data_IF_110708332646
#
_entry.id   IF_110708332646
#
_cell.length_a   1.000
_cell.length_b   1.000
_cell.length_c   1.000
_cell.angle_alpha   90.00
_cell.angle_beta   90.00
_cell.angle_gamma   90.00
#
_symmetry.space_group_name_H-M   'P 1'
#
loop_
_entity.id
_entity.type
_entity.pdbx_description
1 polymer ?
#
# COMPACT_ATOMS: atom_id res chain seq x y z
N UNK A 1 -9.07 -26.70 -46.54
CA UNK A 1 -7.95 -26.56 -45.51
C UNK A 1 -8.13 -25.05 -44.70
N UNK A 2 -9.30 -24.65 -44.56
CA UNK A 2 -9.14 -23.17 -44.12
C UNK A 2 -10.03 -22.80 -42.88
N UNK A 3 -11.14 -23.59 -42.06
CA UNK A 3 -12.16 -23.43 -41.73
C UNK A 3 -12.06 -23.65 -40.08
N UNK A 4 -10.94 -24.43 -40.00
CA UNK A 4 -10.48 -25.45 -38.96
C UNK A 4 -9.56 -24.25 -37.82
N UNK A 5 -9.40 -22.72 -38.36
CA UNK A 5 -8.42 -21.60 -38.01
C UNK A 5 -9.40 -20.95 -36.86
N UNK A 6 -10.43 -20.84 -37.02
CA UNK A 6 -11.28 -19.47 -36.67
C UNK A 6 -11.49 -19.70 -35.61
N UNK A 7 -12.19 -21.10 -34.55
CA UNK A 7 -12.42 -21.50 -33.12
C UNK A 7 -10.83 -21.26 -32.28
N UNK A 8 -10.25 -21.53 -32.90
CA UNK A 8 -9.24 -21.35 -32.26
C UNK A 8 -8.15 -20.08 -31.95
N UNK A 9 -8.64 -19.09 -32.78
CA UNK A 9 -8.30 -17.69 -32.53
C UNK A 9 -9.40 -16.67 -31.99
N UNK A 10 -10.05 -17.25 -31.79
CA UNK A 10 -11.28 -17.10 -30.71
C UNK A 10 -11.06 -17.23 -28.99
N UNK A 11 -10.52 -18.76 -28.99
CA UNK A 11 -10.27 -18.79 -27.83
C UNK A 11 -8.63 -18.40 -27.45
N UNK A 12 -8.15 -17.74 -28.07
CA UNK A 12 -6.47 -17.04 -27.66
C UNK A 12 -7.10 -16.01 -27.33
N UNK A 13 -7.90 -14.82 -28.09
CA UNK A 13 -8.51 -13.55 -27.31
C UNK A 13 -9.11 -12.92 -26.42
N UNK A 14 -9.38 -14.54 -25.79
CA UNK A 14 -10.14 -14.72 -24.55
C UNK A 14 -8.72 -14.96 -23.16
N UNK A 15 -7.77 -14.87 -23.67
CA UNK A 15 -6.88 -15.48 -23.06
C UNK A 15 -5.92 -13.96 -22.73
N UNK A 16 -6.66 -12.62 -23.74
CA UNK A 16 -5.52 -11.60 -23.00
C UNK A 16 -6.24 -10.58 -22.46
N UNK A 17 -7.05 -11.10 -22.20
CA UNK A 17 -8.00 -10.09 -21.14
C UNK A 17 -7.48 -9.49 -19.44
N UNK A 18 -5.96 -10.05 -19.66
CA UNK A 18 -5.63 -9.89 -17.88
C UNK A 18 -4.33 -8.71 -17.66
N UNK A 19 -5.39 -7.66 -18.46
CA UNK A 19 -4.48 -6.65 -17.99
C UNK A 19 -4.92 -6.31 -16.47
N UNK A 20 -4.37 -6.59 -15.46
CA UNK A 20 -4.50 -6.03 -14.00
C UNK A 20 -3.52 -4.51 -14.14
N UNK A 21 -4.00 -3.33 -14.21
CA UNK A 21 -3.55 -2.33 -14.06
C UNK A 21 -3.59 -2.13 -12.11
N UNK A 22 -3.51 -2.34 -11.54
CA UNK A 22 -3.22 -1.96 -9.68
C UNK A 22 -3.67 -0.92 -9.91
N UNK A 23 -4.83 -0.67 -9.23
CA UNK A 23 -5.61 0.70 -8.71
C UNK A 23 -4.54 1.64 -8.45
N UNK A 24 -4.12 2.99 -8.83
CA UNK A 24 -3.58 3.61 -8.06
C UNK A 24 -4.03 4.32 -6.76
N UNK A 25 -5.05 2.76 -6.09
CA UNK A 25 -6.05 3.17 -4.94
C UNK A 25 -4.64 3.05 -3.45
N UNK A 26 -4.97 3.73 -2.91
CA UNK A 26 -4.66 2.91 -1.34
C UNK A 26 -5.34 2.02 -1.01
N UNK A 27 -4.83 1.11 -0.10
CA UNK A 27 -4.98 -0.13 0.48
C UNK A 27 -5.91 -0.21 1.57
N UNK A 28 -5.12 1.06 2.60
CA UNK A 28 -6.12 1.48 3.36
C UNK A 28 -5.88 3.41 3.55
N UNK A 29 -7.03 3.73 4.13
CA UNK A 29 -7.23 5.22 3.95
C UNK A 29 -7.80 5.55 5.26
N UNK A 30 -7.08 6.29 6.39
CA UNK A 30 -7.18 6.93 8.24
C UNK A 30 -6.87 7.91 7.84
N UNK A 31 -8.29 8.44 8.98
CA UNK A 31 -8.28 10.17 9.22
C UNK A 31 -7.60 10.46 11.11
N UNK A 32 -6.66 10.85 11.39
CA UNK A 32 -6.44 10.86 12.60
C UNK A 32 -6.28 12.35 13.03
N UNK A 33 -6.52 12.97 14.51
CA UNK A 33 -6.51 13.96 14.95
C UNK A 33 -5.20 14.61 14.89
N UNK A 34 -4.08 13.99 14.90
CA UNK A 34 -2.96 14.21 15.01
C UNK A 34 -2.25 14.69 14.04
N UNK A 35 -1.10 15.72 14.08
CA UNK A 35 -0.23 16.47 13.00
C UNK A 35 0.22 14.83 12.40
N UNK A 36 1.04 15.44 10.68
CA UNK A 36 1.38 14.56 10.17
C UNK A 36 2.66 13.82 10.78
N UNK A 37 3.55 14.25 11.28
CA UNK A 37 4.81 14.44 12.48
C UNK A 37 4.25 13.60 13.73
N UNK A 38 3.39 13.94 14.59
CA UNK A 38 3.06 13.36 15.55
C UNK A 38 2.75 11.79 15.25
N UNK A 39 1.87 11.26 14.29
CA UNK A 39 1.34 10.44 13.64
C UNK A 39 2.36 9.47 13.06
N UNK A 40 3.36 9.94 12.55
CA UNK A 40 5.20 9.14 11.94
C UNK A 40 5.44 8.60 13.61
N UNK A 41 5.86 9.66 14.13
CA UNK A 41 6.56 9.56 15.85
C UNK A 41 6.11 7.82 16.38
N UNK A 42 4.51 8.06 16.11
CA UNK A 42 3.80 6.72 16.26
C UNK A 42 3.93 5.48 15.96
N UNK A 43 4.20 5.79 14.61
CA UNK A 43 3.86 4.40 13.45
C UNK A 43 5.89 4.08 13.54
N UNK A 44 6.69 4.95 13.98
CA UNK A 44 8.09 4.19 13.90
C UNK A 44 8.90 3.32 14.53
N UNK A 45 8.40 3.30 15.99
CA UNK A 45 8.92 2.68 16.98
C UNK A 45 8.44 1.21 16.71
N UNK A 46 6.74 1.21 16.54
CA UNK A 46 6.06 -0.18 16.22
C UNK A 46 6.63 -1.01 14.57
N UNK A 47 7.11 -0.09 14.21
CA UNK A 47 7.72 -0.80 12.89
C UNK A 47 9.05 -1.21 13.13
N UNK A 48 10.13 -0.53 13.94
CA UNK A 48 11.32 -1.07 14.03
C UNK A 48 11.37 -1.87 15.20
N UNK A 49 10.45 -2.53 16.31
CA UNK A 49 10.29 -3.18 16.76
C UNK A 49 10.09 -4.78 16.02
N UNK A 50 9.52 -4.91 14.87
CA UNK A 50 9.16 -5.52 14.04
C UNK A 50 10.41 -5.88 13.20
N UNK A 51 11.42 -5.30 13.19
CA UNK A 51 13.16 -5.32 12.36
C UNK A 51 12.87 -4.61 11.09
N UNK A 52 11.60 -3.57 10.95
CA UNK A 52 11.69 -3.16 9.34
C UNK A 52 12.29 -2.49 9.36
N UNK A 53 12.91 -2.27 8.14
CA UNK A 53 13.62 -1.14 8.18
C UNK A 53 12.74 0.45 7.01
N UNK A 54 12.84 1.37 7.48
CA UNK A 54 11.90 2.92 7.18
C UNK A 54 12.32 3.77 6.70
N UNK A 55 12.75 4.01 5.86
CA UNK A 55 13.11 5.58 5.44
C UNK A 55 11.64 6.44 5.90
N UNK A 56 11.79 7.53 6.23
CA UNK A 56 11.39 8.80 6.35
C UNK A 56 11.85 10.37 6.14
N UNK A 57 10.53 10.73 4.93
CA UNK A 57 10.53 12.09 4.80
C UNK A 57 9.57 13.27 5.37
N UNK A 58 9.97 13.57 5.68
CA UNK A 58 8.70 15.06 6.35
C UNK A 58 9.24 16.27 5.67
N UNK A 59 7.64 16.95 5.68
CA UNK A 59 8.24 18.47 5.62
C UNK A 59 6.66 19.05 6.27
N UNK A 60 6.18 20.04 6.19
CA UNK A 60 5.17 20.71 7.33
C UNK A 60 3.98 20.31 6.83
N UNK A 61 3.63 20.03 6.31
CA UNK A 61 2.30 19.49 5.95
C UNK A 61 1.92 18.12 5.72
N UNK A 62 3.25 17.19 5.42
CA UNK A 62 2.86 15.66 4.24
C UNK A 62 4.55 15.25 5.05
N UNK A 63 4.03 13.94 5.31
CA UNK A 63 4.73 12.82 6.65
C UNK A 63 4.98 11.43 5.32
N UNK A 64 6.19 10.78 4.88
CA UNK A 64 6.06 9.59 4.30
C UNK A 64 7.27 8.94 4.70
N UNK A 65 6.69 7.21 5.11
CA UNK A 65 7.24 6.32 5.74
C UNK A 65 7.36 5.58 4.13
N UNK A 66 8.87 5.52 3.91
CA UNK A 66 9.04 4.11 2.63
C UNK A 66 9.75 3.02 3.37
N UNK A 67 8.78 1.98 3.43
CA UNK A 67 9.04 0.84 3.99
C UNK A 67 9.98 -0.21 3.14
N UNK A 68 11.14 -0.62 2.89
CA UNK A 68 12.23 -1.02 2.37
C UNK A 68 12.06 -2.75 2.27
N UNK A 69 11.44 -3.00 1.57
CA UNK A 69 11.39 -5.08 1.76
C UNK A 69 12.49 -5.65 0.73
N UNK A 70 13.07 -6.78 1.39
CA UNK A 70 14.19 -7.45 0.71
C UNK A 70 13.41 -8.53 -0.34
N UNK A 71 11.67 -9.16 0.44
CA UNK A 71 11.82 -10.29 -0.09
C UNK A 71 10.16 -9.94 -1.26
N UNK A 72 9.68 -8.40 -0.72
CA UNK A 72 8.26 -8.16 -1.29
C UNK A 72 8.76 -6.93 -2.34
N UNK A 73 7.34 -5.99 -2.48
CA UNK A 73 7.42 -4.54 -3.08
C UNK A 73 7.53 -4.22 -1.93
N UNK A 74 8.08 -2.58 -2.10
CA UNK A 74 8.09 -1.51 -1.03
C UNK A 74 7.12 -0.91 -0.65
N UNK A 75 6.63 -0.78 0.49
CA UNK A 75 5.03 -0.36 1.13
C UNK A 75 5.47 1.12 1.30
N UNK A 76 4.85 2.06 1.31
CA UNK A 76 4.43 3.45 1.48
C UNK A 76 3.14 3.85 2.14
N UNK A 77 3.55 4.08 3.58
CA UNK A 77 2.26 5.40 4.67
C UNK A 77 2.71 6.53 4.17
N UNK A 78 1.98 7.58 3.78
CA UNK A 78 1.72 8.99 3.24
C UNK A 78 0.48 9.36 4.20
N UNK A 79 0.81 10.94 4.90
CA UNK A 79 0.44 11.10 5.91
C UNK A 79 0.32 12.70 5.46
N UNK A 80 -0.99 13.45 5.27
CA UNK A 80 -0.75 14.84 4.71
C UNK A 80 -2.11 15.47 5.75
N UNK A 81 -1.59 16.54 6.07
CA UNK A 81 -2.63 17.88 6.92
C UNK A 81 -3.51 18.23 6.02
N UNK A 82 -4.74 17.72 6.62
CA UNK A 82 -6.14 17.96 6.35
C UNK A 82 -6.85 19.45 7.04
N UNK A 83 -7.75 19.76 6.84
CA UNK A 83 -8.51 20.51 7.80
C UNK A 83 -9.08 19.86 9.15
N UNK A 84 -9.59 18.43 8.72
CA UNK A 84 -9.77 18.01 10.03
C UNK A 84 -8.90 17.07 10.52
N UNK A 85 -7.51 17.58 11.03
CA UNK A 85 -6.68 16.85 11.24
C UNK A 85 -5.57 15.73 10.17
N UNK A 86 -5.20 15.30 10.03
CA UNK A 86 -4.69 14.14 9.23
C UNK A 86 -5.00 13.23 8.42
N UNK A 87 -4.78 12.67 7.04
CA UNK A 87 -5.37 12.18 6.57
C UNK A 87 -4.13 11.04 6.01
N UNK A 88 -4.14 9.85 6.24
CA UNK A 88 -3.37 8.85 6.16
C UNK A 88 -3.86 7.76 5.40
N UNK A 89 -2.77 7.56 3.87
CA UNK A 89 -2.93 6.77 2.92
C UNK A 89 -2.09 5.61 3.35
N UNK A 90 -2.13 4.42 2.81
CA UNK A 90 -1.55 3.17 2.89
C UNK A 90 -1.25 2.69 1.79
N UNK A 91 0.06 2.33 1.01
CA UNK A 91 -0.14 1.82 0.08
C UNK A 91 1.14 0.83 0.08
N UNK A 92 -0.09 -0.42 0.04
CA UNK A 92 0.96 -2.19 0.49
C UNK A 92 0.51 -2.97 -1.17
N UNK A 93 1.35 -3.32 -0.64
CA UNK A 93 1.80 -4.72 -2.13
C UNK A 93 1.39 -6.03 -1.40
N UNK A 94 0.49 -6.27 -0.44
CA UNK A 94 0.38 -7.82 -0.35
C UNK A 94 0.71 -8.70 -1.16
N UNK A 95 1.27 -9.37 -0.63
CA UNK A 95 1.63 -10.82 -1.51
C UNK A 95 0.19 -11.57 -0.95
N UNK A 96 -0.48 -12.35 -2.58
CA UNK A 96 -1.71 -12.93 -2.24
C UNK A 96 -2.38 -14.28 -0.78
N UNK A 97 -0.63 -14.38 -0.41
CA UNK A 97 -1.05 -15.06 0.37
C UNK A 97 -1.29 -14.97 2.17
N UNK A 98 -0.83 -13.30 1.99
CA UNK A 98 -0.68 -12.31 3.41
C UNK A 98 -2.19 -11.59 3.47
N UNK A 99 -3.48 -11.99 2.13
CA UNK A 99 -4.68 -10.72 2.23
C UNK A 99 -5.31 -11.47 3.36
N UNK A 100 -4.82 -12.57 4.30
CA UNK A 100 -5.69 -13.17 5.28
C UNK A 100 -5.63 -12.46 6.45
N UNK A 101 -4.58 -11.44 6.84
CA UNK A 101 -3.94 -10.98 7.84
C UNK A 101 -3.66 -9.66 7.35
N UNK A 102 -3.77 -8.61 8.33
CA UNK A 102 -3.33 -7.18 8.34
C UNK A 102 -1.90 -7.60 7.85
N UNK A 103 -1.06 -6.42 7.10
CA UNK A 103 0.12 -6.63 7.71
C UNK A 103 0.34 -5.63 9.28
N UNK A 104 1.52 -5.68 9.50
CA UNK A 104 2.60 -5.37 10.54
C UNK A 104 2.32 -3.79 10.11
N UNK A 105 2.75 -2.71 9.47
CA UNK A 105 2.14 -1.75 8.90
C UNK A 105 0.56 -0.98 8.74
N UNK A 106 0.09 -2.00 8.20
CA UNK A 106 -1.71 -1.82 8.57
C UNK A 106 -2.16 -1.69 9.96
N UNK A 107 -1.45 -3.05 10.53
CA UNK A 107 -1.72 -2.96 12.49
C UNK A 107 -0.99 -1.43 12.71
N UNK A 108 0.11 -0.63 12.85
CA UNK A 108 0.73 0.34 13.38
C UNK A 108 0.26 1.09 12.76
N UNK A 109 -0.39 1.56 11.52
CA UNK A 109 -1.06 2.84 11.23
C UNK A 109 -2.74 2.66 12.33
N UNK A 110 -3.39 1.34 12.20
CA UNK A 110 -4.79 1.66 12.87
C UNK A 110 -4.64 1.87 14.53
N UNK A 111 -3.38 1.35 15.06
CA UNK A 111 -2.98 1.65 16.19
C UNK A 111 -2.81 2.99 16.68
N UNK A 112 -2.35 3.29 15.53
CA UNK A 112 -2.04 5.09 15.60
C UNK A 112 -2.53 6.27 15.77
N UNK A 113 -4.30 6.06 14.95
CA UNK A 113 -5.40 6.58 14.87
C UNK A 113 -5.19 7.58 15.47
#
# INVERSE_FOLDING_TARGET
MRSFFAPALACASLLLTGCITAPNAPSLTLQTNKTPDGYVQCVLPKLEKHGITSTVTQNSRHAKVLLTSKIAADDVLEAYKSQDGTKVFLYERKPLASAIKPSRLEQAAQDCK
#
